data_IF_788376706180
#
_entry.id   IF_788376706180
#
_cell.length_a   1.000
_cell.length_b   1.000
_cell.length_c   1.000
_cell.angle_alpha   90.00
_cell.angle_beta   90.00
_cell.angle_gamma   90.00
#
_symmetry.space_group_name_H-M   'P 1'
#
loop_
_entity.id
_entity.type
_entity.pdbx_description
1 polymer ?
#
# COMPACT_ATOMS: atom_id res chain seq x y z
N UNK A 1 51.73 -37.96 4.39
CA UNK A 1 52.18 -38.58 3.35
C UNK A 1 50.69 -38.08 2.67
N UNK A 2 50.46 -37.59 1.41
CA UNK A 2 49.50 -37.12 0.92
C UNK A 2 48.55 -35.94 1.38
N UNK A 3 47.90 -34.74 0.50
CA UNK A 3 48.37 -34.27 -0.54
C UNK A 3 48.35 -32.65 -0.62
N UNK A 4 49.44 -31.90 -2.02
CA UNK A 4 48.75 -30.92 -1.92
C UNK A 4 48.07 -30.15 -3.12
N UNK A 5 48.32 -28.91 -3.49
CA UNK A 5 47.93 -28.21 -4.68
C UNK A 5 46.75 -27.38 -4.79
N UNK A 6 47.01 -26.07 -4.80
CA UNK A 6 47.10 -24.84 -5.13
C UNK A 6 46.56 -24.56 -6.32
N UNK A 7 45.63 -23.34 -6.05
CA UNK A 7 45.13 -23.31 -7.26
C UNK A 7 46.21 -21.77 -7.81
N UNK A 8 46.71 -22.06 -9.60
CA UNK A 8 47.22 -21.05 -10.17
C UNK A 8 46.20 -20.59 -10.95
N UNK A 9 46.26 -18.98 -11.16
CA UNK A 9 45.98 -18.44 -12.04
C UNK A 9 46.49 -18.37 -13.45
N UNK A 10 46.04 -18.34 -14.74
CA UNK A 10 47.17 -18.00 -15.94
C UNK A 10 46.07 -17.36 -16.95
N UNK A 11 46.46 -15.83 -17.21
CA UNK A 11 45.81 -15.62 -18.43
C UNK A 11 47.16 -15.39 -19.05
N UNK A 12 46.93 -15.53 -20.83
CA UNK A 12 47.60 -15.07 -22.03
C UNK A 12 47.07 -15.64 -23.08
N UNK A 13 46.49 -14.97 -24.22
CA UNK A 13 46.37 -14.87 -25.44
C UNK A 13 46.81 -16.09 -26.03
N UNK A 14 46.88 -16.56 -27.04
CA UNK A 14 46.67 -16.44 -28.99
C UNK A 14 45.75 -16.11 -29.89
N UNK A 15 46.15 -15.07 -30.30
CA UNK A 15 45.15 -15.63 -31.78
C UNK A 15 45.80 -15.90 -33.30
N UNK A 16 45.42 -16.50 -34.30
CA UNK A 16 45.37 -17.04 -35.28
C UNK A 16 45.19 -17.40 -36.16
N UNK A 17 43.67 -17.02 -37.13
CA UNK A 17 43.60 -17.39 -38.40
C UNK A 17 42.36 -18.75 -38.91
N UNK A 18 41.69 -18.55 -39.27
CA UNK A 18 40.48 -18.96 -40.74
C UNK A 18 39.75 -18.44 -40.99
N UNK A 19 39.72 -18.36 -41.94
CA UNK A 19 38.38 -17.68 -43.00
C UNK A 19 36.89 -18.62 -42.67
N UNK A 20 36.10 -17.38 -43.21
CA UNK A 20 34.56 -17.58 -43.71
C UNK A 20 33.97 -19.33 -44.16
N UNK A 21 33.40 -19.32 -43.54
CA UNK A 21 31.90 -19.66 -44.07
C UNK A 21 30.62 -19.49 -42.87
N UNK A 22 29.65 -19.16 -44.01
CA UNK A 22 28.30 -18.64 -43.01
C UNK A 22 27.67 -19.26 -42.17
N UNK A 23 27.71 -18.97 -41.03
CA UNK A 23 26.48 -19.53 -40.00
C UNK A 23 25.94 -18.39 -39.79
N UNK A 24 24.44 -18.59 -39.89
CA UNK A 24 23.64 -16.89 -39.37
C UNK A 24 23.19 -16.78 -38.29
N UNK A 25 23.54 -15.33 -37.94
CA UNK A 25 22.85 -14.27 -36.92
C UNK A 25 21.82 -15.50 -36.18
N UNK A 26 21.96 -16.37 -35.23
CA UNK A 26 20.67 -16.57 -34.61
C UNK A 26 20.81 -15.39 -32.84
N UNK A 27 21.13 -14.80 -33.12
CA UNK A 27 20.61 -14.27 -31.98
C UNK A 27 18.74 -14.50 -31.52
N UNK A 28 18.77 -15.52 -30.97
CA UNK A 28 17.46 -15.89 -30.13
C UNK A 28 17.31 -14.22 -29.02
N UNK A 29 17.39 -13.26 -29.72
CA UNK A 29 16.58 -12.44 -28.40
C UNK A 29 15.17 -12.88 -28.70
N UNK A 30 14.94 -13.39 -27.54
CA UNK A 30 13.90 -14.10 -27.46
C UNK A 30 12.61 -13.23 -26.85
N UNK A 31 11.33 -13.05 -27.89
CA UNK A 31 10.91 -12.13 -27.62
C UNK A 31 10.42 -11.26 -26.31
N UNK A 32 10.26 -10.51 -25.77
CA UNK A 32 9.80 -9.90 -24.86
C UNK A 32 8.42 -10.57 -24.31
N UNK A 33 8.24 -10.40 -23.15
CA UNK A 33 6.76 -11.13 -22.88
C UNK A 33 6.15 -10.15 -22.96
N UNK A 34 4.46 -10.06 -23.83
CA UNK A 34 3.95 -9.37 -23.86
C UNK A 34 3.45 -9.03 -22.12
N UNK A 35 3.56 -8.52 -21.72
CA UNK A 35 3.14 -8.24 -19.99
C UNK A 35 1.97 -6.73 -20.11
N UNK A 36 2.15 -6.43 -21.30
CA UNK A 36 1.06 -5.16 -21.65
C UNK A 36 -0.75 -5.70 -21.70
N UNK A 37 -0.30 -6.97 -22.49
CA UNK A 37 -1.83 -7.27 -22.85
C UNK A 37 -2.32 -8.05 -21.23
N UNK A 38 -1.67 -8.36 -19.90
CA UNK A 38 -2.18 -8.68 -18.96
C UNK A 38 -2.96 -8.11 -18.27
N UNK A 39 -4.54 -8.90 -18.56
CA UNK A 39 -5.76 -8.15 -17.90
C UNK A 39 -6.16 -9.35 -16.96
N UNK A 40 -5.77 -10.30 -15.97
CA UNK A 40 -6.60 -10.82 -14.50
C UNK A 40 -5.45 -12.31 -14.96
N UNK A 41 -5.66 -12.71 -13.46
CA UNK A 41 -5.32 -13.56 -12.73
C UNK A 41 -4.44 -14.90 -13.12
N UNK A 42 -5.14 -15.29 -14.84
CA UNK A 42 -4.95 -16.52 -15.40
C UNK A 42 -4.11 -16.37 -16.62
N UNK A 43 -3.56 -15.15 -17.06
CA UNK A 43 -3.26 -14.27 -18.13
C UNK A 43 -1.87 -14.27 -17.36
N UNK A 44 -1.73 -13.80 -16.23
CA UNK A 44 -0.36 -13.89 -15.46
C UNK A 44 0.24 -14.80 -15.22
N UNK A 45 -0.28 -16.12 -14.94
CA UNK A 45 0.18 -17.28 -14.15
C UNK A 45 0.50 -17.64 -15.76
N UNK A 46 -0.20 -17.74 -16.64
CA UNK A 46 0.74 -17.90 -18.00
C UNK A 46 2.07 -18.08 -18.72
N UNK A 47 1.76 -16.20 -18.16
CA UNK A 47 3.44 -15.61 -18.84
C UNK A 47 4.37 -16.07 -18.07
N UNK A 48 4.10 -16.37 -15.93
CA UNK A 48 4.46 -16.96 -15.15
C UNK A 48 5.36 -18.54 -15.65
N UNK A 49 4.28 -19.44 -16.03
CA UNK A 49 4.61 -20.46 -16.98
C UNK A 49 5.61 -20.57 -17.85
N UNK A 50 5.54 -20.22 -18.79
CA UNK A 50 6.43 -19.66 -19.88
C UNK A 50 7.43 -18.94 -19.38
N UNK A 51 7.90 -18.19 -18.33
CA UNK A 51 9.22 -17.64 -17.80
C UNK A 51 10.34 -18.60 -17.05
N UNK A 52 9.29 -19.45 -16.58
CA UNK A 52 10.42 -20.71 -15.99
C UNK A 52 10.08 -21.89 -17.25
N UNK A 53 9.08 -22.39 -17.78
CA UNK A 53 9.96 -22.59 -19.18
C UNK A 53 11.09 -22.68 -19.83
N UNK A 54 11.11 -21.09 -20.18
CA UNK A 54 12.49 -20.53 -20.41
C UNK A 54 13.38 -20.54 -19.74
N UNK A 55 13.39 -21.04 -18.52
CA UNK A 55 14.63 -20.55 -17.68
C UNK A 55 15.36 -21.54 -17.11
N UNK A 56 14.21 -22.92 -17.83
CA UNK A 56 14.74 -24.01 -18.05
C UNK A 56 15.05 -24.99 -16.57
N UNK A 57 14.73 -24.42 -15.10
CA UNK A 57 15.13 -24.47 -14.17
C UNK A 57 14.15 -24.95 -12.94
N UNK A 58 14.72 -26.11 -12.52
CA UNK A 58 13.62 -26.85 -11.11
C UNK A 58 12.50 -26.01 -10.33
N UNK A 59 11.74 -26.33 -9.33
CA UNK A 59 11.25 -25.48 -8.13
C UNK A 59 12.11 -25.21 -7.54
N UNK A 60 12.92 -26.87 -6.97
CA UNK A 60 14.38 -26.65 -6.36
C UNK A 60 15.64 -25.81 -6.28
N UNK A 61 15.43 -25.60 -8.07
CA UNK A 61 16.44 -24.76 -8.26
C UNK A 61 15.93 -22.86 -8.17
N UNK A 62 14.67 -22.95 -8.05
CA UNK A 62 14.53 -21.59 -7.88
C UNK A 62 14.65 -21.18 -6.74
N UNK A 63 13.90 -21.53 -5.49
CA UNK A 63 13.94 -21.84 -4.29
C UNK A 63 15.62 -21.36 -3.82
N UNK A 64 16.72 -22.59 -4.27
CA UNK A 64 17.91 -21.87 -3.89
C UNK A 64 18.51 -20.91 -4.25
N UNK A 65 18.02 -20.43 -5.59
CA UNK A 65 18.67 -19.36 -6.07
C UNK A 65 18.24 -17.72 -5.55
N UNK A 66 16.57 -18.02 -5.12
CA UNK A 66 16.36 -16.83 -3.78
C UNK A 66 16.68 -16.81 -2.85
N UNK A 67 17.33 -17.84 -2.14
CA UNK A 67 17.49 -18.32 -1.24
C UNK A 67 19.10 -17.89 -0.94
N UNK A 68 19.68 -17.73 -1.87
CA UNK A 68 21.75 -17.11 -2.16
C UNK A 68 21.23 -15.67 -2.41
N UNK A 69 20.06 -14.90 -2.73
CA UNK A 69 19.92 -13.51 -2.57
C UNK A 69 19.46 -12.95 -1.00
N UNK A 70 19.09 -14.32 -0.21
CA UNK A 70 18.39 -13.82 0.75
C UNK A 70 16.64 -13.57 0.46
N UNK A 71 16.27 -14.27 -0.33
CA UNK A 71 14.69 -13.73 -0.73
C UNK A 71 14.32 -15.53 0.03
N UNK A 72 12.75 -15.19 0.21
CA UNK A 72 11.77 -16.11 0.76
C UNK A 72 10.81 -16.62 -0.34
N UNK A 73 11.53 -17.76 -1.04
CA UNK A 73 10.56 -18.37 -2.33
C UNK A 73 10.38 -19.88 -1.99
N UNK A 74 9.38 -19.91 -1.37
CA UNK A 74 9.31 -21.64 -0.50
C UNK A 74 8.42 -22.71 -2.00
N UNK A 75 9.17 -23.80 -2.13
CA UNK A 75 8.83 -24.46 -3.04
C UNK A 75 7.43 -24.82 -3.47
N UNK A 76 6.33 -24.55 -2.20
CA UNK A 76 5.07 -24.89 -2.28
C UNK A 76 4.38 -23.96 -2.58
N UNK A 77 4.82 -22.39 -1.85
CA UNK A 77 4.28 -21.31 -2.40
C UNK A 77 4.15 -21.09 -4.11
N UNK A 78 5.69 -21.47 -4.64
CA UNK A 78 5.48 -21.18 -5.99
C UNK A 78 4.76 -22.48 -6.81
N UNK A 79 4.75 -23.03 -6.11
CA UNK A 79 3.66 -24.53 -6.96
C UNK A 79 2.14 -23.85 -7.27
N UNK A 80 1.94 -23.26 -5.57
CA UNK A 80 0.21 -22.72 -5.02
C UNK A 80 0.15 -21.40 -6.08
N UNK A 81 1.18 -20.68 -6.15
CA UNK A 81 1.56 -19.59 -7.05
C UNK A 81 0.96 -19.75 -9.36
N UNK A 82 1.81 -20.87 -9.59
CA UNK A 82 1.91 -21.73 -10.48
C UNK A 82 0.62 -22.54 -11.02
N UNK A 83 -0.29 -22.71 -9.70
CA UNK A 83 -1.58 -23.24 -10.23
C UNK A 83 -2.94 -22.37 -10.40
N UNK A 84 -2.48 -20.78 -10.02
CA UNK A 84 -3.10 -19.75 -10.48
C UNK A 84 -4.45 -19.71 -9.62
N UNK A 85 -4.77 -20.01 -8.55
CA UNK A 85 -5.60 -20.21 -7.53
C UNK A 85 -6.11 -18.79 -6.91
N UNK A 86 -5.02 -18.27 -7.01
CA UNK A 86 -4.93 -16.68 -6.24
C UNK A 86 -3.63 -15.43 -7.15
N UNK A 87 -4.15 -14.20 -7.04
CA UNK A 87 -2.86 -13.80 -7.40
C UNK A 87 -2.09 -13.87 -6.66
N UNK A 88 -0.42 -14.10 -6.78
CA UNK A 88 0.69 -13.71 -6.27
C UNK A 88 1.32 -12.50 -5.43
N UNK A 89 1.39 -12.44 -4.42
CA UNK A 89 1.84 -11.53 -3.44
C UNK A 89 2.81 -10.95 -4.37
N UNK A 90 3.14 -9.36 -4.09
CA UNK A 90 4.33 -8.62 -5.30
C UNK A 90 5.55 -9.16 -5.05
N UNK A 91 6.15 -9.49 -3.08
CA UNK A 91 7.28 -10.17 -3.47
C UNK A 91 7.97 -11.22 -3.47
N UNK A 92 6.99 -12.32 -3.42
CA UNK A 92 6.92 -13.38 -3.97
C UNK A 92 6.76 -13.69 -5.47
N UNK A 93 6.06 -12.55 -6.69
CA UNK A 93 6.35 -12.50 -7.91
C UNK A 93 7.66 -11.49 -8.06
N UNK A 94 8.03 -11.07 -7.84
CA UNK A 94 9.45 -10.32 -7.48
C UNK A 94 10.29 -11.53 -7.55
N UNK A 95 10.58 -12.17 -6.58
CA UNK A 95 11.41 -12.95 -6.22
C UNK A 95 11.76 -14.11 -6.94
N UNK A 96 10.70 -14.56 -7.88
CA UNK A 96 10.31 -15.62 -8.63
C UNK A 96 11.02 -15.10 -9.84
N UNK A 97 10.39 -14.03 -10.24
CA UNK A 97 11.07 -13.27 -11.45
C UNK A 97 12.73 -13.41 -11.51
N UNK A 98 13.14 -12.73 -10.74
CA UNK A 98 14.66 -13.10 -10.10
C UNK A 98 15.41 -14.69 -10.15
N UNK A 99 14.46 -14.88 -9.64
CA UNK A 99 14.88 -16.50 -9.30
C UNK A 99 15.46 -17.23 -11.25
N UNK A 100 13.83 -16.61 -11.84
CA UNK A 100 14.07 -17.23 -13.43
C UNK A 100 15.18 -16.82 -14.31
N UNK A 101 16.08 -15.41 -13.67
CA UNK A 101 17.38 -15.13 -14.63
C UNK A 101 16.59 -13.79 -14.96
N UNK A 102 15.47 -13.30 -15.20
CA UNK A 102 14.59 -12.30 -15.61
C UNK A 102 15.71 -10.86 -15.17
N UNK A 103 16.42 -10.45 -16.18
CA UNK A 103 16.73 -8.90 -15.68
C UNK A 103 16.02 -8.12 -14.58
N UNK A 104 16.66 -7.89 -14.15
CA UNK A 104 16.17 -6.53 -12.68
C UNK A 104 15.27 -5.25 -13.00
N UNK A 105 15.77 -4.91 -13.99
CA UNK A 105 14.96 -4.09 -14.76
C UNK A 105 13.39 -4.35 -15.70
N UNK A 106 13.17 -5.52 -15.85
CA UNK A 106 11.82 -6.37 -16.04
C UNK A 106 11.15 -6.90 -15.06
N UNK A 107 11.72 -6.76 -13.83
CA UNK A 107 10.91 -6.28 -12.32
C UNK A 107 9.67 -5.51 -12.31
N UNK A 108 9.83 -4.28 -11.92
CA UNK A 108 8.80 -3.30 -12.40
C UNK A 108 7.35 -4.08 -13.50
N UNK A 109 8.13 -4.62 -14.55
CA UNK A 109 7.24 -4.50 -15.53
C UNK A 109 6.40 -5.54 -15.32
N UNK A 110 6.75 -6.99 -14.76
CA UNK A 110 5.87 -7.46 -14.23
C UNK A 110 5.27 -7.34 -12.60
N UNK A 111 5.16 -6.49 -11.78
CA UNK A 111 4.82 -6.01 -10.91
C UNK A 111 3.70 -5.15 -11.47
N UNK A 112 3.58 -4.40 -12.50
CA UNK A 112 2.78 -3.53 -13.01
C UNK A 112 1.67 -4.52 -13.92
N UNK A 113 2.14 -5.79 -15.15
CA UNK A 113 1.41 -6.45 -14.95
C UNK A 113 0.06 -7.35 -13.82
N UNK A 114 1.07 -7.43 -12.84
CA UNK A 114 0.11 -8.08 -11.87
C UNK A 114 -1.21 -7.11 -11.36
N UNK A 115 -0.66 -5.95 -10.78
CA UNK A 115 -1.36 -5.05 -10.45
C UNK A 115 -2.82 -4.71 -11.58
N UNK A 116 -2.72 -4.86 -12.98
CA UNK A 116 -3.39 -4.91 -13.80
C UNK A 116 -4.22 -6.20 -13.86
N UNK A 117 -4.09 -7.45 -13.62
CA UNK A 117 -4.58 -8.33 -13.59
C UNK A 117 -5.59 -8.62 -11.87
N UNK A 118 -5.25 -7.75 -10.80
CA UNK A 118 -5.70 -7.38 -9.97
C UNK A 118 -7.00 -6.25 -9.97
N UNK A 119 -6.41 -5.06 -11.06
CA UNK A 119 -7.46 -4.15 -11.36
C UNK A 119 -8.99 -4.57 -11.77
N UNK A 120 -8.79 -5.66 -12.33
CA UNK A 120 -9.40 -6.00 -13.62
C UNK A 120 -10.38 -7.30 -13.34
N UNK A 121 -10.24 -8.20 -12.06
CA UNK A 121 -10.52 -8.81 -11.49
C UNK A 121 -11.74 -8.91 -10.84
N UNK A 122 -11.52 -7.58 -10.37
CA UNK A 122 -12.43 -6.78 -9.43
C UNK A 122 -13.98 -6.43 -10.04
N UNK A 123 -13.34 -6.31 -11.72
CA UNK A 123 -14.72 -5.94 -12.58
C UNK A 123 -15.64 -6.91 -13.32
N UNK A 124 -16.17 -7.37 -12.01
CA UNK A 124 -17.15 -8.62 -12.18
C UNK A 124 -17.94 -7.63 -13.13
N UNK A 125 -19.15 -8.16 -14.54
CA UNK A 125 -19.70 -6.93 -14.48
C UNK A 125 -21.67 -7.46 -13.70
N UNK A 126 -22.08 -6.01 -13.46
CA UNK A 126 -23.14 -5.91 -12.33
C UNK A 126 -23.74 -7.24 -12.55
N UNK A 127 -24.46 -8.45 -12.07
CA UNK A 127 -25.47 -9.19 -11.82
C UNK A 127 -26.41 -8.53 -13.10
N UNK A 128 -27.34 -9.62 -14.11
CA UNK A 128 -28.37 -8.87 -14.57
C UNK A 128 -29.47 -8.35 -14.31
N UNK A 129 -30.10 -7.23 -13.90
CA UNK A 129 -30.97 -6.44 -13.08
C UNK A 129 -32.28 -7.40 -13.58
N UNK A 130 -33.27 -8.00 -12.77
CA UNK A 130 -34.50 -8.41 -13.31
C UNK A 130 -35.31 -7.59 -13.73
N UNK A 131 -35.76 -7.95 -14.88
CA UNK A 131 -36.74 -6.81 -15.70
C UNK A 131 -37.88 -6.43 -14.58
N UNK A 132 -38.03 -5.13 -14.48
CA UNK A 132 -39.64 -4.53 -14.06
C UNK A 132 -40.70 -5.64 -14.28
N UNK A 133 -41.17 -6.47 -13.60
CA UNK A 133 -42.42 -7.11 -13.84
C UNK A 133 -43.59 -5.55 -13.64
N UNK A 134 -44.35 -5.65 -15.42
CA UNK A 134 -45.34 -4.97 -15.22
C UNK A 134 -46.13 -5.30 -14.22
N UNK A 135 -46.93 -4.32 -13.38
CA UNK A 135 -48.09 -4.29 -12.10
C UNK A 135 -49.29 -5.05 -12.96
N UNK A 136 -50.04 -5.03 -11.97
CA UNK A 136 -51.28 -5.68 -12.92
C UNK A 136 -52.59 -4.02 -13.01
N UNK A 137 -53.27 -3.99 -14.57
CA UNK A 137 -54.14 -3.63 -14.86
C UNK A 137 -55.12 -4.38 -14.49
N UNK A 138 -56.10 -3.86 -13.76
CA UNK A 138 -57.59 -5.09 -13.42
C UNK A 138 -58.30 -4.75 -14.77
N UNK A 139 -59.14 -5.73 -15.09
CA UNK A 139 -60.66 -5.39 -15.43
C UNK A 139 -61.07 -6.81 -15.52
N UNK A 140 -62.43 -7.13 -15.05
CA UNK A 140 -63.25 -8.05 -14.23
C UNK A 140 -63.56 -9.74 -15.50
N UNK A 141 -63.89 -10.44 -15.00
CA UNK A 141 -64.89 -11.31 -15.46
C UNK A 141 -64.20 -12.59 -15.65
N UNK A 142 -64.97 -13.76 -15.08
CA UNK A 142 -65.48 -15.01 -15.78
C UNK A 142 -64.80 -16.02 -16.01
N UNK A 143 -64.03 -16.72 -15.01
CA UNK A 143 -63.63 -18.32 -14.62
C UNK A 143 -65.07 -19.15 -16.10
N UNK A 144 -64.88 -20.32 -16.35
CA UNK A 144 -64.00 -21.48 -15.49
C UNK A 144 -63.21 -22.87 -16.27
N UNK A 145 -62.48 -23.34 -15.50
CA UNK A 145 -62.65 -24.90 -15.95
C UNK A 145 -60.91 -25.33 -16.00
N UNK A 146 -59.93 -25.61 -14.97
CA UNK A 146 -59.67 -27.19 -14.57
C UNK A 146 -58.20 -27.39 -15.73
N UNK A 147 -57.42 -27.38 -15.07
CA UNK A 147 -56.61 -28.75 -15.65
C UNK A 147 -55.27 -28.78 -14.19
N UNK A 148 -55.25 -29.86 -13.65
CA UNK A 148 -54.66 -30.25 -12.33
C UNK A 148 -53.29 -30.69 -13.73
N UNK A 149 -51.99 -30.23 -13.20
CA UNK A 149 -50.52 -30.91 -13.43
C UNK A 149 -50.06 -31.12 -12.03
N UNK A 150 -49.66 -32.04 -11.49
CA UNK A 150 -48.96 -32.57 -10.34
C UNK A 150 -47.68 -32.92 -10.86
N UNK A 151 -46.67 -32.55 -9.90
CA UNK A 151 -45.57 -33.05 -9.71
C UNK A 151 -44.48 -33.91 -10.83
N UNK A 152 -43.55 -32.84 -10.79
CA UNK A 152 -41.72 -34.22 -11.27
C UNK A 152 -40.55 -33.60 -10.55
N UNK A 153 -40.44 -33.76 -9.27
CA UNK A 153 -39.51 -33.58 -8.48
C UNK A 153 -38.56 -34.38 -9.55
N UNK A 154 -37.26 -33.68 -9.89
CA UNK A 154 -35.94 -34.47 -10.03
C UNK A 154 -34.79 -33.85 -8.99
N UNK A 155 -34.38 -34.53 -7.87
CA UNK A 155 -33.53 -34.10 -7.21
C UNK A 155 -32.20 -35.04 -7.90
N UNK A 156 -31.33 -34.03 -7.00
CA UNK A 156 -30.55 -33.56 -7.60
C UNK A 156 -28.95 -33.18 -6.74
N UNK A 157 -28.92 -34.43 -5.82
CA UNK A 157 -27.94 -34.14 -4.71
C UNK A 157 -26.38 -33.96 -5.73
N UNK A 158 -25.57 -33.35 -4.82
CA UNK A 158 -25.24 -32.75 -3.32
C UNK A 158 -23.48 -32.09 -3.87
N UNK A 159 -23.16 -30.73 -3.59
CA UNK A 159 -22.46 -31.14 -1.97
C UNK A 159 -21.91 -30.33 -1.77
N UNK A 160 -22.42 -29.29 -1.30
CA UNK A 160 -21.78 -28.06 -0.20
C UNK A 160 -20.85 -28.17 0.86
N UNK A 161 -19.76 -28.71 0.90
CA UNK A 161 -19.02 -28.86 2.61
C UNK A 161 -18.91 -27.57 3.24
N UNK A 162 -19.96 -27.83 3.92
CA UNK A 162 -19.57 -26.37 5.16
C UNK A 162 -18.83 -27.59 6.42
N UNK A 163 -18.06 -26.98 6.57
CA UNK A 163 -17.59 -27.75 7.34
C UNK A 163 -17.36 -26.62 8.68
N UNK A 164 -18.32 -26.74 9.79
CA UNK A 164 -18.21 -26.31 11.32
C UNK A 164 -17.31 -27.15 12.08
N UNK A 165 -16.55 -26.83 12.80
CA UNK A 165 -16.02 -27.64 13.88
C UNK A 165 -16.28 -26.86 15.36
N UNK A 166 -16.99 -27.28 15.93
CA UNK A 166 -17.33 -27.09 17.58
C UNK A 166 -17.64 -29.14 17.88
N UNK A 167 -17.05 -29.68 19.00
CA UNK A 167 -16.19 -29.18 20.62
C UNK A 167 -16.17 -29.87 21.59
N UNK A 168 -15.10 -29.96 22.38
CA UNK A 168 -14.97 -31.03 23.25
C UNK A 168 -14.00 -32.09 23.68
N UNK A 169 -13.03 -32.13 24.30
CA UNK A 169 -12.89 -31.58 25.78
C UNK A 169 -12.44 -33.03 26.66
N UNK A 170 -11.71 -32.87 27.57
CA UNK A 170 -11.43 -34.03 28.79
C UNK A 170 -10.59 -32.98 30.07
N UNK A 171 -11.12 -33.06 31.24
CA UNK A 171 -10.42 -32.15 31.90
C UNK A 171 -10.02 -33.34 33.39
N UNK A 172 -9.10 -32.75 34.13
CA UNK A 172 -8.95 -33.52 35.35
C UNK A 172 -7.57 -33.31 35.72
N UNK A 173 -7.20 -32.20 37.19
CA UNK A 173 -7.71 -32.20 38.21
C UNK A 173 -6.33 -32.56 39.02
N UNK A 174 -6.77 -31.60 40.28
CA UNK A 174 -5.06 -31.76 41.48
C UNK A 174 -5.53 -30.90 42.03
N UNK A 175 -6.19 -30.88 43.52
CA UNK A 175 -6.30 -29.59 44.64
C UNK A 175 -5.39 -30.18 45.78
N UNK A 176 -4.90 -29.54 46.30
CA UNK A 176 -4.62 -29.30 47.74
C UNK A 176 -3.68 -27.95 48.28
N UNK A 177 -4.19 -27.40 49.65
CA UNK A 177 -3.71 -26.18 50.21
C UNK A 177 -4.76 -25.17 50.84
N UNK A 178 -5.90 -25.20 51.95
CA UNK A 178 -5.78 -24.98 52.97
C UNK A 178 -5.33 -24.73 54.34
N UNK A 179 -5.24 -23.17 54.73
CA UNK A 179 -5.04 -22.58 55.97
C UNK A 179 -5.14 -21.46 56.25
N UNK A 180 -6.31 -20.70 56.33
CA UNK A 180 -7.31 -20.13 57.54
C UNK A 180 -6.15 -19.47 59.24
N UNK A 181 -6.77 -18.16 58.55
CA UNK A 181 -7.05 -17.18 59.67
C UNK A 181 -5.77 -17.37 60.77
N UNK A 182 -5.47 -15.53 61.65
CA UNK A 182 -6.21 -15.05 62.44
C UNK A 182 -6.53 -13.37 62.27
N UNK A 183 -7.56 -12.98 63.04
CA UNK A 183 -7.73 -11.42 62.79
C UNK A 183 -6.56 -10.87 64.51
N UNK A 184 -6.34 -9.59 64.25
CA UNK A 184 -5.99 -8.65 65.47
C UNK A 184 -6.23 -7.22 65.17
N UNK A 185 -6.82 -6.42 65.07
CA UNK A 185 -7.81 -5.08 65.67
C UNK A 185 -6.77 -4.41 65.79
N UNK A 186 -7.36 -2.74 65.56
CA UNK A 186 -7.53 -1.63 66.16
C UNK A 186 -5.73 -0.68 65.94
N UNK A 187 -6.06 0.07 64.96
CA UNK A 187 -6.40 2.02 65.67
C UNK A 187 -6.33 3.06 64.91
N UNK A 188 -7.31 3.93 65.06
CA UNK A 188 -7.27 4.91 65.01
C UNK A 188 -7.02 5.95 63.59
N UNK A 189 -7.65 6.91 63.26
CA UNK A 189 -7.56 7.81 62.62
C UNK A 189 -6.96 9.10 63.32
N UNK A 190 -6.39 10.24 63.09
CA UNK A 190 -7.04 11.09 62.03
C UNK A 190 -6.04 12.05 61.10
N UNK A 191 -6.40 12.47 60.22
CA UNK A 191 -5.88 13.76 59.43
C UNK A 191 -5.52 14.69 59.83
N UNK A 192 -4.23 15.67 59.25
CA UNK A 192 -3.82 16.85 59.68
C UNK A 192 -4.12 17.47 58.42
N UNK A 193 -4.22 19.28 58.30
CA UNK A 193 -4.14 19.56 57.45
C UNK A 193 -3.08 20.86 57.73
N UNK A 194 -2.96 21.83 56.20
CA UNK A 194 -1.56 22.37 56.55
C UNK A 194 -0.96 24.05 57.17
N UNK A 195 0.06 24.14 56.80
CA UNK A 195 0.10 25.45 56.91
C UNK A 195 0.55 26.33 55.15
N UNK A 196 0.14 27.57 55.33
CA UNK A 196 0.09 28.56 54.44
C UNK A 196 1.98 29.68 54.74
N UNK A 197 2.62 29.32 53.55
CA UNK A 197 3.29 30.55 53.53
C UNK A 197 4.00 31.24 52.33
N UNK A 198 3.52 32.32 51.70
CA UNK A 198 3.36 33.67 50.89
C UNK A 198 5.18 33.60 50.18
N UNK A 199 5.30 33.81 48.89
CA UNK A 199 6.39 34.58 48.67
C UNK A 199 6.20 35.20 47.39
N UNK A 200 6.47 36.30 47.58
CA UNK A 200 6.31 37.41 46.31
C UNK A 200 7.05 36.91 45.49
N UNK A 201 6.94 37.09 43.80
CA UNK A 201 8.52 38.12 43.21
C UNK A 201 7.92 38.06 41.81
N UNK A 202 7.13 39.14 41.05
CA UNK A 202 6.97 40.24 40.36
C UNK A 202 7.76 39.44 38.89
N UNK A 203 6.70 39.61 37.96
CA UNK A 203 7.05 40.13 36.97
C UNK A 203 8.50 39.84 36.08
N UNK A 204 9.15 39.36 35.12
CA UNK A 204 9.57 39.99 33.90
C UNK A 204 9.39 39.45 32.65
N UNK A 205 8.06 40.25 32.21
CA UNK A 205 8.14 40.43 30.93
C UNK A 205 9.03 41.22 30.28
N UNK A 206 9.91 40.22 29.84
CA UNK A 206 11.46 40.66 29.00
C UNK A 206 11.18 40.63 27.33
N UNK A 207 10.32 41.70 26.78
CA UNK A 207 10.61 42.39 25.23
C UNK A 207 11.12 41.21 24.58
N UNK A 208 10.13 41.48 23.55
CA UNK A 208 10.33 41.07 21.99
C UNK A 208 11.56 41.54 21.50
N UNK A 209 12.40 40.67 21.58
CA UNK A 209 13.47 40.20 20.33
C UNK A 209 12.71 39.81 18.79
N UNK A 210 12.78 40.81 17.96
CA UNK A 210 12.34 40.70 16.33
C UNK A 210 13.25 39.29 16.21
N UNK A 211 12.71 38.30 16.47
CA UNK A 211 12.96 37.17 15.43
C UNK A 211 12.57 37.15 14.29
N UNK A 212 14.10 37.95 13.31
CA UNK A 212 13.87 37.59 11.74
C UNK A 212 13.28 36.10 11.79
N UNK A 213 11.99 36.10 11.64
CA UNK A 213 11.36 34.38 11.60
C UNK A 213 12.25 33.54 10.13
N UNK A 214 13.24 33.04 10.41
CA UNK A 214 13.84 31.77 9.52
C UNK A 214 12.54 30.71 9.42
N UNK A 215 12.10 30.98 8.36
CA UNK A 215 11.23 29.77 8.39
C UNK A 215 12.33 28.40 8.94
N UNK A 216 11.91 27.65 10.01
CA UNK A 216 12.56 26.44 10.23
C UNK A 216 12.10 25.43 8.75
N UNK A 217 13.09 25.16 8.40
CA UNK A 217 13.33 24.06 7.19
C UNK A 217 11.81 22.39 7.74
N UNK A 218 10.91 23.02 6.97
CA UNK A 218 9.99 21.70 7.10
C UNK A 218 10.68 20.48 6.86
N UNK A 219 11.22 19.63 7.41
CA UNK A 219 12.10 18.28 7.60
C UNK A 219 11.64 17.77 8.71
N UNK A 220 11.02 16.27 8.99
CA UNK A 220 11.16 15.13 9.60
C UNK A 220 9.64 15.10 9.95
N UNK A 221 9.28 14.35 11.22
CA UNK A 221 7.39 13.85 11.48
C UNK A 221 6.87 14.96 11.39
N UNK A 222 5.72 14.92 10.07
CA UNK A 222 4.81 16.56 10.59
C UNK A 222 3.63 15.51 10.75
N UNK A 223 2.76 16.85 10.67
CA UNK A 223 1.33 16.91 10.43
C UNK A 223 1.16 17.58 9.24
N UNK A 224 0.15 17.58 8.50
CA UNK A 224 -0.76 18.16 7.37
C UNK A 224 -1.89 18.18 8.04
N UNK A 225 -2.43 19.38 7.98
CA UNK A 225 -3.69 19.42 7.99
C UNK A 225 -4.29 20.63 6.90
N UNK A 226 -5.21 20.33 6.53
CA UNK A 226 -6.47 21.61 5.65
C UNK A 226 -6.48 22.89 6.43
N UNK A 227 -6.08 23.58 5.40
CA UNK A 227 -6.88 25.07 6.18
C UNK A 227 -7.86 25.47 6.21
N UNK A 228 -8.88 24.82 5.44
CA UNK A 228 -10.54 25.28 5.75
C UNK A 228 -11.01 24.20 6.70
N UNK A 229 -10.47 22.93 7.22
CA UNK A 229 -10.90 21.70 8.15
C UNK A 229 -9.60 21.56 8.86
N UNK A 230 -9.02 22.50 9.79
CA UNK A 230 -7.87 22.23 10.83
C UNK A 230 -7.69 21.15 11.72
N UNK A 231 -9.07 20.68 11.82
CA UNK A 231 -9.59 19.76 13.03
C UNK A 231 -9.07 18.56 12.41
N UNK A 232 -8.83 18.09 10.90
CA UNK A 232 -8.75 16.82 10.03
C UNK A 232 -7.28 17.20 9.93
N UNK A 233 -6.83 15.71 9.31
CA UNK A 233 -5.65 15.56 9.15
C UNK A 233 -5.70 14.37 7.77
N UNK A 234 -4.28 15.08 7.12
CA UNK A 234 -4.16 14.34 5.83
C UNK A 234 -3.69 13.35 6.42
N UNK A 235 -4.29 12.08 5.52
CA UNK A 235 -3.66 10.43 5.87
C UNK A 235 -4.28 9.95 5.20
N UNK A 236 -4.32 8.29 4.91
CA UNK A 236 -4.41 7.21 4.40
C UNK A 236 -5.92 7.18 4.47
N UNK A 237 -6.81 6.84 3.38
CA UNK A 237 -8.35 6.27 3.13
C UNK A 237 -8.40 6.16 1.95
N UNK A 238 -9.92 5.91 1.54
CA UNK A 238 -10.38 5.12 0.46
C UNK A 238 -11.08 6.49 -0.53
N UNK A 239 -11.30 6.10 -1.56
CA UNK A 239 -11.37 6.94 -3.28
C UNK A 239 -13.03 7.25 -2.75
N UNK A 240 -14.03 8.31 -2.58
CA UNK A 240 -15.37 8.27 -2.10
C UNK A 240 -15.78 7.75 -3.21
N UNK A 241 -15.41 7.85 -4.39
CA UNK A 241 -16.29 7.62 -5.34
C UNK A 241 -16.12 5.96 -5.77
N UNK A 242 -15.76 4.89 -4.64
CA UNK A 242 -14.92 3.50 -4.72
C UNK A 242 -14.96 3.16 -6.31
N UNK A 243 -13.90 4.16 -7.05
CA UNK A 243 -13.69 3.51 -8.71
C UNK A 243 -12.06 3.18 -8.10
N UNK A 244 -11.19 3.40 -7.48
CA UNK A 244 -10.14 3.03 -6.91
C UNK A 244 -10.14 2.83 -5.59
N UNK A 245 -9.74 0.99 -5.64
CA UNK A 245 -9.97 0.22 -4.17
C UNK A 245 -8.18 0.38 -3.24
N UNK A 246 -7.36 1.01 -3.99
CA UNK A 246 -6.33 1.11 -3.03
C UNK A 246 -6.31 2.70 -2.54
N UNK A 247 -5.63 2.27 -1.36
CA UNK A 247 -5.70 3.57 -0.17
C UNK A 247 -5.19 4.95 -0.67
N UNK A 248 -5.42 6.06 -0.41
CA UNK A 248 -5.44 7.21 -1.49
C UNK A 248 -5.40 8.33 -0.07
N UNK A 249 -4.74 9.23 -0.84
CA UNK A 249 -4.94 10.58 0.72
C UNK A 249 -6.21 11.03 0.41
N UNK A 250 -6.82 11.16 2.17
CA UNK A 250 -7.81 11.78 2.03
C UNK A 250 -7.34 12.58 3.63
N UNK A 251 -8.60 12.99 4.09
CA UNK A 251 -8.49 13.98 5.21
C UNK A 251 -9.70 12.97 6.59
N UNK A 252 -8.95 12.52 7.55
CA UNK A 252 -9.81 12.14 8.45
C UNK A 252 -9.63 12.82 9.88
N UNK A 253 -10.25 12.79 11.06
CA UNK A 253 -10.25 13.03 12.25
C UNK A 253 -8.55 13.08 12.47
N UNK A 254 -7.86 14.08 13.02
CA UNK A 254 -6.35 13.60 13.47
C UNK A 254 -6.20 12.67 14.37
N UNK A 255 -6.96 12.24 15.55
CA UNK A 255 -6.98 11.07 16.25
C UNK A 255 -6.85 9.93 15.63
N UNK A 256 -8.14 9.55 14.43
CA UNK A 256 -7.93 8.72 13.34
C UNK A 256 -6.83 8.44 12.32
N UNK A 257 -6.16 9.69 12.30
CA UNK A 257 -5.27 9.98 11.47
C UNK A 257 -3.85 8.50 11.43
N UNK A 258 -3.80 8.08 12.15
CA UNK A 258 -3.13 7.21 12.63
C UNK A 258 -2.91 5.51 13.08
N UNK A 259 -2.21 4.88 12.21
CA UNK A 259 -1.61 5.20 11.56
C UNK A 259 -1.87 5.74 9.92
N UNK A 260 -0.93 5.64 8.75
CA UNK A 260 0.34 5.79 9.12
C UNK A 260 1.07 7.34 9.75
N UNK A 261 2.21 7.77 9.96
CA UNK A 261 2.74 8.69 10.51
C UNK A 261 3.33 9.54 9.35
N UNK A 262 3.14 10.86 8.96
CA UNK A 262 4.13 11.54 8.16
C UNK A 262 5.23 12.36 8.30
N UNK A 263 6.02 11.74 7.13
CA UNK A 263 7.35 12.41 7.67
C UNK A 263 7.88 13.09 5.60
N UNK A 264 8.35 14.58 6.08
CA UNK A 264 9.06 14.89 5.19
C UNK A 264 9.76 14.89 4.93
N UNK A 265 10.69 14.21 4.16
CA UNK A 265 12.31 14.13 3.43
C UNK A 265 12.58 15.01 2.29
N UNK A 266 13.39 15.68 2.43
CA UNK A 266 14.54 15.89 0.99
C UNK A 266 14.65 14.74 0.17
N UNK A 267 13.94 15.47 -1.22
CA UNK A 267 14.52 14.36 -2.29
C UNK A 267 16.05 14.42 -2.18
N UNK A 268 16.78 15.77 -2.39
CA UNK A 268 18.01 15.92 -2.25
C UNK A 268 18.31 17.50 -1.70
N UNK A 269 19.38 16.54 -0.29
CA UNK A 269 19.17 17.63 0.65
C UNK A 269 20.42 18.90 0.38
N UNK A 270 21.30 18.59 -0.87
CA UNK A 270 22.14 19.32 -0.92
C UNK A 270 21.89 20.58 -2.04
N UNK A 271 20.09 20.18 -2.86
CA UNK A 271 19.67 21.08 -3.78
C UNK A 271 19.60 22.50 -3.13
N UNK A 272 19.53 23.67 -4.18
CA UNK A 272 19.23 25.32 -3.81
C UNK A 272 17.66 25.51 -3.84
N UNK A 273 17.29 24.61 -4.49
CA UNK A 273 15.60 24.23 -4.06
C UNK A 273 15.07 23.25 -3.73
N UNK A 274 15.16 22.89 -2.70
CA UNK A 274 14.71 21.56 -2.04
C UNK A 274 12.82 21.56 -2.52
N UNK A 275 12.87 19.66 -3.08
CA UNK A 275 11.59 19.20 -3.04
C UNK A 275 12.04 17.99 -2.17
N UNK A 276 10.35 17.59 -1.64
CA UNK A 276 10.28 16.46 -0.77
C UNK A 276 9.47 15.60 -1.34
N UNK A 277 9.77 14.25 -0.86
CA UNK A 277 8.88 13.15 -0.63
C UNK A 277 7.86 12.99 0.59
N UNK A 278 7.05 13.31 0.35
CA UNK A 278 6.06 13.37 1.91
C UNK A 278 5.14 11.72 1.60
N UNK A 279 6.53 11.16 3.32
CA UNK A 279 6.10 9.76 3.42
C UNK A 279 5.04 9.60 4.25
N UNK A 280 4.44 8.59 3.98
CA UNK A 280 3.71 7.70 5.05
C UNK A 280 4.26 6.48 5.60
N UNK A 281 4.92 6.60 6.76
CA UNK A 281 5.42 5.34 7.77
C UNK A 281 4.42 4.96 8.23
N UNK A 282 3.83 3.56 8.00
CA UNK A 282 2.63 2.38 8.02
C UNK A 282 3.67 1.10 8.94
N UNK A 283 3.47 0.73 10.54
CA UNK A 283 4.10 -0.20 11.30
C UNK A 283 3.69 -1.30 10.84
N UNK A 284 2.97 -1.93 9.17
CA UNK A 284 2.74 -2.91 9.30
C UNK A 284 3.24 -2.58 7.35
N UNK A 285 3.44 -1.87 6.70
CA UNK A 285 3.83 -1.74 5.26
C UNK A 285 5.19 -1.12 5.11
N UNK A 286 5.47 -0.60 5.98
CA UNK A 286 6.78 0.45 6.23
C UNK A 286 6.36 1.67 5.62
N UNK A 287 7.39 2.70 4.84
CA UNK A 287 7.40 3.89 4.08
C UNK A 287 7.10 3.43 2.79
N UNK A 288 5.89 4.69 2.79
CA UNK A 288 5.40 4.73 1.15
C UNK A 288 5.34 6.47 0.76
N UNK A 289 6.07 6.54 -0.13
CA UNK A 289 5.80 7.77 -0.59
C UNK A 289 4.94 8.54 -1.43
N UNK A 290 4.00 9.43 -0.62
CA UNK A 290 2.45 9.68 -2.04
C UNK A 290 3.13 10.07 -3.51
N UNK A 291 2.57 9.47 -4.10
CA UNK A 291 2.32 9.53 -6.00
C UNK A 291 1.15 10.09 -6.20
N UNK A 292 0.90 10.50 -7.27
CA UNK A 292 0.18 10.86 -8.25
C UNK A 292 0.28 9.62 -9.28
N UNK A 293 -1.25 8.94 -9.28
CA UNK A 293 -2.10 8.41 -10.12
C UNK A 293 -2.06 9.33 -11.44
N UNK A 294 -1.62 8.79 -12.23
CA UNK A 294 -1.19 9.65 -14.05
C UNK A 294 -2.07 9.36 -14.80
N UNK A 295 -2.75 7.92 -14.33
CA UNK A 295 -4.36 7.75 -15.08
C UNK A 295 -4.79 6.35 -14.51
N UNK A 296 -5.87 5.52 -15.53
CA UNK A 296 -6.69 5.06 -14.94
C UNK A 296 -7.55 5.42 -13.73
N UNK A 297 -8.51 4.72 -12.91
CA UNK A 297 -9.26 4.83 -12.05
C UNK A 297 -9.22 5.80 -11.09
N UNK A 298 -7.93 6.13 -10.55
CA UNK A 298 -7.05 6.27 -9.01
C UNK A 298 -6.66 7.88 -9.97
N UNK A 299 -6.64 8.52 -11.23
CA UNK A 299 -5.96 9.25 -12.27
C UNK A 299 -6.42 10.57 -11.41
N UNK A 300 -5.41 11.72 -10.47
CA UNK A 300 -5.42 12.45 -9.85
C UNK A 300 -5.30 12.27 -8.76
N UNK A 301 -5.79 10.99 -8.17
CA UNK A 301 -5.58 11.14 -6.81
C UNK A 301 -3.51 10.70 -5.58
N UNK A 302 -3.90 10.59 -4.86
CA UNK A 302 -2.19 10.22 -4.68
C UNK A 302 -2.44 9.03 -3.39
N UNK A 303 -1.74 8.25 -3.94
CA UNK A 303 -1.42 6.52 -3.13
C UNK A 303 -0.70 6.84 -2.10
N UNK A 304 -0.29 6.12 -1.33
CA UNK A 304 1.34 5.79 -0.99
C UNK A 304 1.71 4.31 -1.87
N UNK A 305 2.74 5.25 -2.63
CA UNK A 305 3.32 4.23 -3.44
C UNK A 305 4.04 3.01 -2.84
N UNK A 306 4.44 1.82 -3.30
CA UNK A 306 4.67 0.31 -2.29
C UNK A 306 6.14 0.74 -1.52
N UNK A 307 6.07 0.31 -0.96
CA UNK A 307 7.08 0.30 0.34
C UNK A 307 8.68 0.39 -0.55
N UNK A 308 9.28 1.13 0.41
CA UNK A 308 10.63 1.18 -0.26
C UNK A 308 11.33 1.82 -1.46
N UNK A 309 9.91 2.15 -2.36
CA UNK A 309 10.04 3.09 -3.41
C UNK A 309 10.10 4.56 -3.95
N UNK A 310 10.22 4.93 -2.95
CA UNK A 310 10.42 6.26 -3.19
C UNK A 310 11.76 6.74 -4.15
N UNK A 311 11.71 7.28 -5.26
CA UNK A 311 12.80 7.13 -6.54
C UNK A 311 12.49 8.92 -6.75
N UNK A 312 13.99 8.83 -6.65
CA UNK A 312 14.63 10.48 -6.92
C UNK A 312 14.54 10.69 -8.38
N UNK A 313 14.14 10.19 -9.43
CA UNK A 313 14.09 9.81 -10.79
C UNK A 313 12.47 10.29 -11.17
N UNK A 314 11.69 10.07 -10.44
CA UNK A 314 10.02 10.19 -10.45
C UNK A 314 9.22 11.43 -10.07
N UNK A 315 9.44 12.42 -10.54
CA UNK A 315 9.19 13.90 -10.20
C UNK A 315 7.47 13.94 -9.70
N UNK A 316 6.60 12.83 -10.19
CA UNK A 316 5.32 12.42 -9.52
C UNK A 316 5.30 11.95 -8.56
N UNK A 317 6.54 11.96 -7.46
CA UNK A 317 6.45 11.28 -5.80
C UNK A 317 7.57 12.87 -5.40
N UNK A 318 7.61 13.93 -5.93
CA UNK A 318 8.11 15.49 -5.65
C UNK A 318 7.42 16.45 -5.15
N UNK A 319 6.97 16.82 -4.43
CA UNK A 319 6.69 18.05 -4.09
C UNK A 319 7.41 19.31 -3.74
N UNK A 320 7.43 20.42 -4.04
CA UNK A 320 7.58 21.69 -3.65
C UNK A 320 6.40 22.13 -2.11
N UNK A 321 6.96 22.46 -0.96
CA UNK A 321 6.29 23.11 0.15
C UNK A 321 6.69 24.80 -0.10
N UNK A 322 5.38 25.45 -0.47
CA UNK A 322 5.96 26.70 -1.09
C UNK A 322 4.70 27.53 0.25
N UNK A 323 5.46 28.53 0.73
CA UNK A 323 4.34 29.16 1.76
C UNK A 323 3.32 30.00 1.24
N UNK A 324 2.01 30.67 1.44
CA UNK A 324 1.29 31.29 0.83
C UNK A 324 1.65 32.97 1.50
N UNK A 325 2.13 33.23 0.78
CA UNK A 325 2.93 34.77 1.20
C UNK A 325 4.02 35.05 2.67
N UNK A 326 4.51 36.21 2.60
CA UNK A 326 5.82 35.85 4.01
C UNK A 326 5.18 35.62 5.33
N UNK A 327 5.87 34.99 6.21
CA UNK A 327 5.03 34.88 7.56
C UNK A 327 3.87 34.24 7.56
N UNK A 328 3.35 33.21 6.76
CA UNK A 328 2.20 32.25 6.96
C UNK A 328 2.81 30.87 7.41
N UNK A 329 2.07 30.48 8.19
CA UNK A 329 1.78 28.65 8.43
C UNK A 329 1.06 27.86 7.27
N UNK A 330 0.44 28.70 6.14
CA UNK A 330 -0.24 28.04 5.34
C UNK A 330 0.90 27.69 4.10
N UNK A 331 0.28 26.17 3.25
CA UNK A 331 1.45 26.28 2.54
C UNK A 331 0.80 25.39 1.35
N UNK A 332 1.50 25.46 -0.18
CA UNK A 332 0.61 24.94 -1.08
C UNK A 332 1.60 23.65 -1.61
N UNK A 333 1.03 23.09 -1.62
CA UNK A 333 1.93 21.18 -1.91
C UNK A 333 1.86 21.40 -3.34
N UNK A 334 2.69 21.74 -4.23
CA UNK A 334 2.93 21.56 -5.47
C UNK A 334 3.73 20.84 -6.33
N UNK A 335 3.40 19.80 -7.59
CA UNK A 335 4.09 18.92 -7.91
C UNK A 335 5.11 19.65 -8.19
N UNK A 336 6.71 18.61 -8.85
CA UNK A 336 7.18 18.94 -8.90
C UNK A 336 7.76 19.19 -10.78
N UNK A 337 7.90 19.92 -11.66
CA UNK A 337 7.96 20.45 -13.11
C UNK A 337 6.65 20.39 -13.41
N UNK A 338 5.60 20.71 -12.66
CA UNK A 338 3.95 21.28 -12.79
C UNK A 338 3.39 22.16 -12.45
N UNK A 339 2.50 22.19 -12.68
CA UNK A 339 1.45 24.16 -12.21
C UNK A 339 0.09 23.29 -11.58
N UNK A 340 0.35 22.49 -10.87
CA UNK A 340 -0.72 21.39 -9.76
C UNK A 340 -0.13 21.19 -8.69
N UNK A 341 -1.18 21.59 -8.01
CA UNK A 341 -1.26 21.24 -6.06
C UNK A 341 -2.16 20.64 -5.97
N UNK A 342 -1.76 20.19 -4.94
CA UNK A 342 -2.67 19.34 -4.04
C UNK A 342 -3.82 20.31 -3.35
N UNK A 343 -5.10 19.31 -3.60
CA UNK A 343 -5.96 20.13 -3.10
C UNK A 343 -7.07 18.93 -2.44
N UNK A 344 -8.19 19.60 -1.70
CA UNK A 344 -9.21 18.72 -1.44
C UNK A 344 -10.33 18.93 -2.39
N UNK A 345 -11.22 17.43 -2.82
CA UNK A 345 -11.81 17.38 -4.14
C UNK A 345 -12.86 17.92 -3.73
N UNK A 346 -13.69 18.61 -4.90
CA UNK A 346 -14.50 19.64 -4.71
C UNK A 346 -14.75 21.06 -3.49
N UNK A 347 -13.44 20.97 -3.37
CA UNK A 347 -13.58 21.99 -2.11
C UNK A 347 -14.15 21.37 -0.76
N UNK A 348 -14.35 20.03 -0.69
CA UNK A 348 -14.82 19.23 0.34
C UNK A 348 -14.45 19.85 1.87
N UNK A 349 -14.91 19.65 2.55
CA UNK A 349 -14.99 20.26 4.21
C UNK A 349 -15.03 18.69 4.97
N UNK A 350 -15.46 17.36 4.70
CA UNK A 350 -15.79 16.46 5.20
C UNK A 350 -14.82 15.43 5.65
N UNK A 351 -14.85 15.03 6.62
CA UNK A 351 -14.21 13.78 6.86
C UNK A 351 -14.53 12.79 5.82
N UNK A 352 -13.43 11.93 5.64
CA UNK A 352 -13.47 11.07 4.00
C UNK A 352 -12.79 11.72 2.78
N UNK A 353 -12.66 13.02 2.82
CA UNK A 353 -13.23 13.57 1.50
C UNK A 353 -11.11 13.17 0.72
N UNK A 354 -12.09 12.85 -0.62
CA UNK A 354 -10.29 12.93 -1.60
C UNK A 354 -9.56 13.94 -1.55
N UNK A 355 -8.44 14.32 -1.11
CA UNK A 355 -7.05 15.03 -1.44
C UNK A 355 -6.55 14.81 -3.42
N UNK A 356 -6.89 15.59 -4.02
CA UNK A 356 -6.32 15.16 -5.36
C UNK A 356 -5.22 16.58 -5.39
N UNK A 357 -4.49 15.67 -6.83
CA UNK A 357 -3.81 16.70 -7.59
C UNK A 357 -4.46 17.31 -8.58
N UNK A 358 -4.32 18.79 -8.59
CA UNK A 358 -5.58 19.41 -9.82
C UNK A 358 -4.71 20.76 -10.26
N UNK A 359 -5.31 21.35 -11.24
CA UNK A 359 -4.69 23.02 -11.46
C UNK A 359 -4.52 23.77 -10.40
N UNK A 360 -3.19 24.43 -10.42
CA UNK A 360 -3.06 25.65 -8.93
C UNK A 360 -4.00 26.81 -9.15
N UNK A 361 -4.69 27.05 -8.36
CA UNK A 361 -6.17 27.47 -8.62
C UNK A 361 -6.11 28.75 -7.65
N UNK A 362 -5.05 29.10 -6.99
CA UNK A 362 -5.15 29.79 -5.40
C UNK A 362 -6.10 29.67 -4.75
N UNK A 363 -7.00 29.16 -4.43
CA UNK A 363 -8.29 28.88 -3.64
C UNK A 363 -7.82 28.30 -1.72
N UNK A 364 -8.72 28.63 -1.03
CA UNK A 364 -7.67 27.87 0.44
C UNK A 364 -8.81 26.32 0.50
N UNK A 365 -8.94 25.49 -0.75
CA UNK A 365 -8.93 24.40 -0.35
C UNK A 365 -7.63 23.50 -0.93
N UNK A 366 -6.62 24.38 -1.46
CA UNK A 366 -5.14 23.62 -1.58
C UNK A 366 -4.19 24.34 -0.65
N UNK A 367 -4.71 24.99 0.10
CA UNK A 367 -3.68 25.66 1.19
C UNK A 367 -4.08 24.43 2.66
N UNK A 368 -2.61 23.89 3.05
CA UNK A 368 -2.35 23.10 4.27
C UNK A 368 -1.67 23.98 5.16
N UNK A 369 -2.14 23.92 6.38
CA UNK A 369 -1.39 23.89 7.76
C UNK A 369 -0.07 22.77 8.01
N UNK A 370 1.38 23.08 8.03
CA UNK A 370 1.91 22.03 8.44
C UNK A 370 2.79 22.54 9.93
N UNK A 371 2.49 21.30 10.47
CA UNK A 371 3.28 21.67 11.85
C UNK A 371 4.09 20.15 12.14
N UNK A 372 5.72 20.44 12.75
CA UNK A 372 6.23 19.58 13.06
C UNK A 372 5.57 18.79 14.04
N UNK A 373 5.68 17.03 13.95
CA UNK A 373 4.98 16.30 14.48
C UNK A 373 6.15 15.35 15.52
N UNK A 374 6.10 15.05 17.15
CA UNK A 374 6.91 14.67 17.89
C UNK A 374 6.91 13.11 17.92
#
# INVERSE_FOLDING_TARGET
>A
MAGSLQWLSKCSLVAAGRTDEHMGVSSDRSEPFDLRGVRDTAGLVALLRALKERSGLTLRELEGRAQERGELLARSTVSDMLRGTRLPGPETLAAYVRACGAPEADVPAWLEARQRAEEQTDVRPPDPVPAPVPGPAGVDGTAPRTRFWTASLRLGRLRRRTSRWVLAGVVTAGLAGVSVWTLSTAAGSPPQDPPAASTSASASASSAGSETSTTKPLRGFAEIRPARSPHLCLTEGRDTRGEYMNAVAAQLPCEEARPPHTYLRPVDPAAKRTTYFIEWQHPQHGPGCLTLRREGPGKNLLEPWPWKSCDATRTYQHFHIEPVGRGTTRYLLRLEGTRRCVGLRDASTRTGADVTVEPCDGTANQEFLISSAA
#
